data_IF_529025438456
#
_entry.id   IF_529025438456
#
_cell.length_a   1.000
_cell.length_b   1.000
_cell.length_c   1.000
_cell.angle_alpha   90.00
_cell.angle_beta   90.00
_cell.angle_gamma   90.00
#
_symmetry.space_group_name_H-M   'P 1'
#
loop_
_entity.id
_entity.type
_entity.pdbx_description
1 polymer ?
#
# COMPACT_ATOMS: atom_id res chain seq x y z
N UNK A 1 -10.56 16.30 13.35
CA UNK A 1 -9.20 16.91 11.95
C UNK A 1 -8.71 15.47 11.22
N UNK A 2 -8.18 14.44 12.09
CA UNK A 2 -7.41 13.52 11.19
C UNK A 2 -8.09 12.77 10.13
N UNK A 3 -9.35 12.71 9.66
CA UNK A 3 -9.93 12.24 8.57
C UNK A 3 -9.57 12.09 7.03
N UNK A 4 -9.06 13.23 7.22
CA UNK A 4 -8.64 13.91 5.69
C UNK A 4 -7.31 13.16 5.35
N UNK A 5 -6.07 13.04 6.54
CA UNK A 5 -4.93 12.18 5.89
C UNK A 5 -5.47 10.84 5.50
N UNK A 6 -6.10 9.93 6.64
CA UNK A 6 -6.31 8.27 5.85
C UNK A 6 -7.52 8.83 4.68
N UNK A 7 -8.38 9.27 4.32
CA UNK A 7 -8.61 9.23 3.17
C UNK A 7 -7.63 9.50 1.78
N UNK A 8 -6.63 10.69 2.07
CA UNK A 8 -5.66 10.60 1.10
C UNK A 8 -4.77 9.63 1.32
N UNK A 9 -4.80 8.75 1.96
CA UNK A 9 -3.84 7.45 1.83
C UNK A 9 -5.21 6.02 1.03
N UNK A 10 -6.44 6.57 1.33
CA UNK A 10 -7.22 5.56 0.83
C UNK A 10 -7.03 5.90 -1.19
N UNK A 11 -7.28 6.91 -1.16
CA UNK A 11 -6.69 7.69 -3.05
C UNK A 11 -5.87 7.05 -3.24
N UNK A 12 -4.57 7.61 -2.26
CA UNK A 12 -3.37 7.58 -2.95
C UNK A 12 -3.37 5.76 -3.32
N UNK A 13 -3.59 4.84 -2.98
CA UNK A 13 -4.23 3.02 -3.19
C UNK A 13 -4.81 3.16 -4.19
N UNK A 14 -6.11 3.27 -4.39
CA UNK A 14 -6.54 3.50 -5.41
C UNK A 14 -5.89 3.97 -7.20
N UNK A 15 -5.11 5.43 -6.64
CA UNK A 15 -4.42 5.93 -7.63
C UNK A 15 -3.08 4.46 -8.05
N UNK A 16 -2.44 3.89 -7.11
CA UNK A 16 -1.15 3.03 -7.09
C UNK A 16 -2.09 2.29 -8.53
N UNK A 17 -3.20 1.48 -7.78
CA UNK A 17 -4.06 0.53 -8.71
C UNK A 17 -4.13 1.06 -10.38
N UNK A 18 -4.72 2.05 -10.25
CA UNK A 18 -5.14 2.36 -11.66
C UNK A 18 -3.73 3.02 -12.57
N UNK A 19 -2.83 3.68 -11.74
CA UNK A 19 -1.24 3.34 -12.22
C UNK A 19 -0.91 2.18 -12.60
N UNK A 20 -0.66 0.93 -11.86
CA UNK A 20 -0.19 -0.21 -11.97
C UNK A 20 -1.05 -1.31 -13.34
N UNK A 21 -2.55 -1.14 -13.62
CA UNK A 21 -3.30 -1.42 -14.41
C UNK A 21 -2.80 -0.34 -15.91
N UNK A 22 -2.61 0.63 -16.01
CA UNK A 22 -2.37 1.82 -16.96
C UNK A 22 -0.54 0.89 -17.20
N UNK A 23 0.41 0.62 -16.22
CA UNK A 23 1.53 0.11 -16.57
C UNK A 23 1.39 -1.21 -17.25
N UNK A 24 0.59 -2.38 -17.08
CA UNK A 24 0.32 -3.07 -17.68
C UNK A 24 -0.37 -2.87 -18.61
N UNK A 25 -0.90 -2.16 -19.54
CA UNK A 25 -1.86 -1.85 -20.99
C UNK A 25 -0.56 -1.06 -21.63
N UNK A 26 -0.35 -0.57 -21.13
CA UNK A 26 1.02 0.57 -22.32
C UNK A 26 1.50 -0.61 -22.77
N UNK A 27 2.21 -1.36 -22.41
CA UNK A 27 2.61 -2.25 -22.90
C UNK A 27 2.85 -2.94 -24.06
N UNK A 28 1.45 -3.21 -24.59
CA UNK A 28 0.63 -3.45 -25.55
C UNK A 28 0.29 -2.82 -27.01
N UNK A 29 0.59 -1.38 -26.58
CA UNK A 29 0.89 -0.66 -27.20
C UNK A 29 2.36 0.13 -27.91
N UNK A 30 2.64 -0.20 -28.88
CA UNK A 30 4.08 -0.57 -29.67
C UNK A 30 4.43 1.00 -29.94
N UNK A 31 4.73 1.74 -29.12
CA UNK A 31 5.02 3.14 -28.92
C UNK A 31 6.48 3.19 -28.74
N UNK A 32 7.45 3.97 -29.00
CA UNK A 32 8.99 3.65 -28.83
C UNK A 32 8.94 4.84 -27.66
N UNK A 33 8.00 6.11 -27.32
CA UNK A 33 8.10 6.72 -25.77
C UNK A 33 7.80 5.71 -24.79
N UNK A 34 7.19 4.50 -24.91
CA UNK A 34 7.13 3.88 -23.89
C UNK A 34 7.99 3.22 -23.00
N UNK A 35 9.63 3.72 -23.86
CA UNK A 35 11.12 3.09 -22.97
C UNK A 35 11.04 4.01 -21.99
N UNK A 36 10.66 5.46 -22.06
CA UNK A 36 10.53 6.38 -21.33
C UNK A 36 9.44 6.36 -20.00
N UNK A 37 8.36 6.59 -20.66
CA UNK A 37 7.20 6.50 -19.88
C UNK A 37 7.23 5.14 -18.30
N UNK A 38 7.80 3.95 -18.74
CA UNK A 38 7.22 3.18 -18.01
C UNK A 38 8.36 3.36 -16.62
N UNK A 39 9.33 3.56 -16.42
CA UNK A 39 10.20 3.74 -15.41
C UNK A 39 9.28 4.57 -14.62
N UNK A 40 9.31 5.81 -15.42
CA UNK A 40 8.19 6.84 -14.55
C UNK A 40 7.15 6.36 -14.06
N UNK A 41 6.06 5.48 -14.58
CA UNK A 41 4.97 5.77 -14.08
C UNK A 41 5.50 4.24 -13.06
N UNK A 42 6.77 3.52 -13.39
CA UNK A 42 6.62 2.63 -11.71
C UNK A 42 6.75 3.06 -10.66
N UNK A 43 7.90 4.16 -10.80
CA UNK A 43 8.44 4.77 -9.51
C UNK A 43 7.19 5.49 -9.24
N UNK A 44 5.86 6.01 -9.70
CA UNK A 44 4.52 6.21 -9.33
C UNK A 44 4.05 5.55 -8.86
N UNK A 45 3.86 4.20 -9.40
CA UNK A 45 2.84 3.38 -7.79
C UNK A 45 3.59 3.19 -7.25
N UNK A 46 5.05 2.99 -6.99
CA UNK A 46 6.16 3.08 -5.97
C UNK A 46 5.43 3.85 -4.71
N UNK A 47 5.59 5.64 -5.45
CA UNK A 47 5.21 6.72 -4.68
C UNK A 47 4.21 6.31 -4.06
N UNK A 48 3.41 6.35 -4.93
CA UNK A 48 1.16 6.35 -4.18
C UNK A 48 1.40 5.20 -3.23
N UNK A 49 1.94 3.78 -3.56
CA UNK A 49 1.75 3.04 -2.55
C UNK A 49 2.52 3.37 -1.45
N UNK A 50 3.51 4.07 -1.01
CA UNK A 50 4.84 4.40 -0.11
C UNK A 50 3.89 5.61 0.99
N UNK A 51 3.32 6.47 -0.16
CA UNK A 51 2.28 7.42 0.25
C UNK A 51 1.33 6.89 1.49
N UNK A 52 0.54 5.77 0.75
CA UNK A 52 -0.48 5.31 1.59
C UNK A 52 -0.11 3.98 2.60
N UNK A 53 1.20 3.76 2.66
CA UNK A 53 1.65 3.04 3.68
C UNK A 53 1.95 4.00 4.82
N UNK A 54 2.39 4.86 4.67
CA UNK A 54 3.36 6.11 5.76
C UNK A 54 1.68 6.62 6.07
N UNK A 55 0.93 7.23 5.80
CA UNK A 55 -0.72 7.28 6.18
C UNK A 55 -1.23 6.55 6.88
N UNK A 56 -0.91 4.93 6.71
CA UNK A 56 -1.47 3.93 7.61
C UNK A 56 -0.52 3.99 8.73
N UNK A 57 0.57 4.23 8.78
CA UNK A 57 1.52 4.16 10.04
C UNK A 57 1.04 5.36 11.10
N UNK A 58 1.07 7.02 10.09
CA UNK A 58 0.12 8.22 11.02
C UNK A 58 -0.69 7.63 11.90
N UNK A 59 -1.75 6.85 11.19
CA UNK A 59 -3.17 6.55 11.43
C UNK A 59 -2.92 5.83 13.10
N UNK A 60 -1.98 4.58 12.98
CA UNK A 60 -1.64 4.19 13.96
C UNK A 60 -0.45 5.03 15.45
N UNK A 61 -0.06 5.64 15.09
CA UNK A 61 0.70 7.21 15.58
C UNK A 61 -0.27 7.88 16.42
N UNK A 62 -1.20 8.18 15.67
CA UNK A 62 -1.69 8.74 16.29
C UNK A 62 -3.56 8.24 16.77
N UNK A 63 -3.03 7.02 16.76
CA UNK A 63 -4.42 6.69 17.35
C UNK A 63 -5.67 6.74 16.67
N UNK A 64 -5.91 7.00 15.58
CA UNK A 64 -7.35 7.23 14.87
C UNK A 64 -8.35 5.73 14.98
N UNK A 65 -8.94 5.85 16.06
CA UNK A 65 -9.77 4.74 16.02
C UNK A 65 -11.02 4.66 15.23
N UNK A 66 -11.07 5.50 14.59
CA UNK A 66 -12.13 6.11 13.30
C UNK A 66 -11.91 5.06 12.14
N UNK A 67 -10.63 4.47 12.16
CA UNK A 67 -9.92 3.30 11.55
C UNK A 67 -10.35 1.95 11.83
N UNK A 68 -10.79 0.79 11.04
CA UNK A 68 -11.25 -0.55 12.24
C UNK A 68 -9.99 -0.89 12.26
N UNK A 69 -9.24 -1.27 11.22
CA UNK A 69 -7.59 -1.87 11.66
C UNK A 69 -6.96 -1.59 12.68
N UNK A 70 -6.78 0.02 13.29
CA UNK A 70 -6.50 0.72 13.93
C UNK A 70 -6.63 0.54 15.29
N UNK A 71 -8.69 0.59 15.12
CA UNK A 71 -9.22 0.31 16.67
C UNK A 71 -9.26 -1.06 16.97
N UNK A 72 -8.76 -2.04 16.05
CA UNK A 72 -8.50 -3.69 16.61
C UNK A 72 -7.23 -4.06 17.07
N UNK A 73 -5.93 -3.17 16.36
CA UNK A 73 -4.95 -3.95 16.86
C UNK A 73 -4.03 -2.43 17.57
N UNK A 74 -4.71 -1.37 18.30
CA UNK A 74 -3.55 -0.26 18.71
C UNK A 74 -4.23 -0.29 19.69
N UNK A 75 -4.15 0.65 21.08
CA UNK A 75 -4.47 0.88 21.84
C UNK A 75 -3.43 2.31 22.72
N UNK A 76 -4.39 3.75 22.85
CA UNK A 76 -3.41 4.83 23.54
C UNK A 76 -2.75 4.66 24.13
N UNK A 77 -2.48 4.00 25.34
CA UNK A 77 -1.38 3.55 25.96
C UNK A 77 -0.23 2.80 25.57
N UNK A 78 -0.25 2.45 24.24
CA UNK A 78 0.78 1.57 23.65
C UNK A 78 2.15 2.79 22.98
N UNK A 79 3.43 1.94 23.64
CA UNK A 79 4.73 2.74 23.38
C UNK A 79 4.84 2.93 21.61
N UNK A 80 4.97 3.80 21.28
CA UNK A 80 5.43 4.27 19.75
C UNK A 80 5.81 3.10 18.98
N UNK A 81 6.95 2.71 19.29
CA UNK A 81 7.66 1.01 18.50
C UNK A 81 6.40 0.21 18.45
N UNK A 82 5.44 0.07 19.08
CA UNK A 82 4.68 -1.39 19.17
C UNK A 82 3.15 -0.59 18.38
N UNK A 83 2.99 1.02 18.44
CA UNK A 83 2.17 1.40 17.38
C UNK A 83 2.91 1.58 15.80
N UNK A 84 4.33 1.62 15.72
CA UNK A 84 4.61 1.28 14.44
C UNK A 84 4.66 0.24 13.57
N UNK A 85 4.85 -0.70 14.43
CA UNK A 85 4.61 -1.85 14.26
C UNK A 85 3.64 -2.68 14.35
N UNK A 86 2.72 -2.05 14.45
CA UNK A 86 1.00 -2.67 15.00
C UNK A 86 0.47 -2.48 13.36
N UNK A 87 1.07 -1.47 12.22
CA UNK A 87 1.20 -1.61 11.18
C UNK A 87 0.96 -2.62 10.56
N UNK A 88 1.77 -2.95 10.40
CA UNK A 88 1.78 -4.51 10.03
C UNK A 88 1.77 -5.96 10.28
N UNK A 89 1.41 -5.60 12.00
CA UNK A 89 1.52 -6.75 12.82
C UNK A 89 -0.13 -7.74 12.71
N UNK A 90 -1.01 -7.25 11.40
CA UNK A 90 -2.43 -7.73 11.11
C UNK A 90 -2.20 -7.40 9.60
N UNK A 91 -3.20 -8.59 9.20
CA UNK A 91 -3.37 -9.32 7.69
C UNK A 91 -3.31 -7.90 6.78
N UNK A 92 -4.18 -7.17 6.60
CA UNK A 92 -4.09 -5.72 5.66
C UNK A 92 -3.15 -4.94 5.90
N UNK A 93 -2.84 -4.75 6.86
CA UNK A 93 -1.13 -3.96 7.03
C UNK A 93 -0.17 -4.60 6.68
N UNK A 94 0.11 -5.91 6.45
CA UNK A 94 0.87 -6.84 6.48
C UNK A 94 0.91 -6.82 4.68
N UNK A 95 0.33 -6.98 4.36
CA UNK A 95 -0.53 -7.41 2.77
C UNK A 95 0.33 -5.78 1.96
N UNK A 96 -0.29 -4.76 2.57
CA UNK A 96 0.41 -3.44 2.20
C UNK A 96 1.66 -3.18 2.40
N UNK A 97 2.28 -3.59 2.99
CA UNK A 97 3.77 -4.19 3.10
C UNK A 97 4.43 -4.87 2.12
N UNK A 98 3.55 -5.62 1.91
CA UNK A 98 3.71 -6.82 0.87
C UNK A 98 3.90 -6.11 -0.58
N UNK A 99 2.59 -4.97 -0.72
CA UNK A 99 2.79 -4.16 -2.49
C UNK A 99 3.58 -3.36 -2.34
N UNK A 100 4.16 -2.78 -0.87
CA UNK A 100 4.83 -1.57 -1.04
C UNK A 100 6.61 -2.72 -1.45
N UNK A 101 6.75 -3.34 -0.86
CA UNK A 101 8.12 -4.20 -1.02
C UNK A 101 7.90 -4.59 -3.03
N UNK A 102 6.52 -5.20 -3.17
CA UNK A 102 6.41 -5.70 -4.52
C UNK A 102 6.63 -4.17 -5.50
N UNK A 103 5.90 -3.47 -5.38
CA UNK A 103 6.44 -1.85 -6.20
C UNK A 103 7.55 -1.35 -5.75
N UNK A 104 8.39 -1.03 -5.29
CA UNK A 104 9.82 -1.11 -5.00
C UNK A 104 10.85 -2.13 -5.89
N UNK A 105 10.13 -3.26 -5.76
CA UNK A 105 11.17 -4.04 -6.67
C UNK A 105 10.59 -3.45 -8.12
N UNK A 106 9.15 -3.18 -8.68
CA UNK A 106 8.86 -3.22 -10.10
C UNK A 106 9.93 -1.47 -10.44
N UNK A 107 9.73 -0.46 -9.22
CA UNK A 107 10.75 0.40 -9.45
C UNK A 107 12.26 0.78 -10.07
N UNK A 108 12.51 -0.11 -9.47
CA UNK A 108 13.84 -0.22 -9.17
C UNK A 108 14.39 -1.03 -10.81
N UNK A 109 13.75 -2.51 -10.86
CA UNK A 109 13.58 -2.77 -11.84
C UNK A 109 13.43 -2.25 -13.48
N UNK A 110 12.75 -1.68 -13.21
CA UNK A 110 12.02 -0.71 -14.73
C UNK A 110 13.14 0.30 -15.18
N UNK A 111 13.77 0.78 -14.32
CA UNK A 111 14.65 1.67 -14.43
C UNK A 111 15.99 1.28 -14.72
N UNK A 112 16.14 -0.05 -14.75
CA UNK A 112 17.69 -0.80 -15.57
C UNK A 112 17.55 -0.87 -16.72
N UNK A 113 19.00 -0.66 -17.40
CA UNK A 113 19.00 -0.15 -18.75
C UNK A 113 18.89 -2.01 -19.58
N UNK A 114 18.31 -2.64 -19.58
CA UNK A 114 17.53 -3.73 -20.36
C UNK A 114 16.94 -3.90 -21.97
N UNK A 115 17.65 -4.54 -22.92
CA UNK A 115 16.85 -4.50 -24.30
C UNK A 115 15.40 -4.62 -23.98
N UNK A 116 14.86 -3.90 -25.03
CA UNK A 116 13.45 -3.19 -25.31
C UNK A 116 12.61 -4.38 -25.10
N UNK A 117 12.62 -5.59 -25.29
CA UNK A 117 12.10 -6.51 -25.70
C UNK A 117 11.93 -7.05 -24.48
N UNK A 118 12.68 -7.14 -23.68
CA UNK A 118 12.40 -8.28 -21.88
C UNK A 118 12.30 -7.13 -20.84
N UNK A 119 12.27 -6.01 -21.28
CA UNK A 119 12.38 -4.72 -20.39
C UNK A 119 10.41 -4.62 -20.99
N UNK A 120 9.81 -4.59 -21.83
CA UNK A 120 8.32 -4.43 -21.81
C UNK A 120 8.12 -5.59 -21.39
N UNK A 121 8.65 -7.05 -21.44
CA UNK A 121 7.46 -7.87 -20.75
C UNK A 121 7.67 -7.73 -19.48
N UNK A 122 8.77 -7.60 -18.81
CA UNK A 122 9.49 -7.87 -17.10
C UNK A 122 8.11 -6.62 -16.64
N UNK A 123 8.13 -5.04 -17.49
CA UNK A 123 6.94 -4.02 -17.01
C UNK A 123 5.91 -4.46 -16.92
N UNK A 124 5.36 -5.06 -17.78
CA UNK A 124 4.18 -5.83 -18.43
C UNK A 124 3.68 -6.71 -16.59
N UNK A 125 4.85 -7.65 -16.93
CA UNK A 125 4.62 -8.56 -15.72
C UNK A 125 4.16 -8.22 -14.17
N UNK A 126 5.08 -7.16 -14.04
CA UNK A 126 5.35 -6.19 -12.80
C UNK A 126 3.58 -5.53 -12.51
N UNK A 127 3.46 -4.78 -13.94
CA UNK A 127 2.18 -4.08 -14.21
C UNK A 127 1.28 -4.84 -13.62
N UNK A 128 0.88 -5.98 -13.85
CA UNK A 128 -0.68 -7.29 -13.33
C UNK A 128 -0.51 -7.41 -12.04
N UNK A 129 0.85 -8.00 -11.86
CA UNK A 129 1.14 -8.56 -10.47
C UNK A 129 0.98 -7.36 -9.68
N UNK A 130 1.25 -6.24 -9.32
CA UNK A 130 0.73 -5.10 -8.85
C UNK A 130 -0.36 -4.91 -8.62
N UNK A 131 -0.82 -4.69 -10.16
CA UNK A 131 -2.75 -4.20 -9.80
C UNK A 131 -3.49 -5.64 -9.48
N UNK A 132 -3.04 -6.79 -9.31
CA UNK A 132 -3.80 -8.23 -8.86
C UNK A 132 -3.79 -7.71 -7.24
N UNK A 133 -2.48 -7.29 -6.81
CA UNK A 133 -2.02 -7.27 -5.61
C UNK A 133 -2.83 -6.17 -4.76
N UNK A 134 -2.65 -5.04 -5.64
CA UNK A 134 -3.62 -4.22 -4.87
C UNK A 134 -5.07 -4.40 -5.32
N UNK A 135 -5.82 -4.92 -6.16
CA UNK A 135 -7.39 -4.83 -5.96
C UNK A 135 -7.53 -6.21 -5.04
N UNK A 136 -6.60 -7.07 -4.52
CA UNK A 136 -6.75 -7.64 -3.58
C UNK A 136 -7.18 -6.88 -2.20
N UNK A 137 -5.83 -5.96 -1.86
CA UNK A 137 -5.61 -4.65 -0.80
C UNK A 137 -7.23 -4.44 -0.85
N UNK A 138 -7.71 -3.50 -2.04
CA UNK A 138 -8.25 -2.72 -2.14
C UNK A 138 -9.74 -3.50 -1.46
N UNK A 139 -10.19 -4.47 -2.20
CA UNK A 139 -11.63 -5.46 -2.29
C UNK A 139 -11.43 -6.19 -1.11
N UNK A 140 -10.46 -6.68 -0.90
CA UNK A 140 -11.43 -7.98 0.32
C UNK A 140 -10.16 -7.24 1.13
N UNK A 141 -8.92 -6.77 1.74
CA UNK A 141 -8.37 -6.36 2.88
C UNK A 141 -7.69 -4.85 3.00
N UNK A 142 -9.16 -3.98 2.74
CA UNK A 142 -9.12 -2.41 2.64
C UNK A 142 -8.39 -1.81 4.20
N UNK A 143 -7.02 -1.32 3.84
CA UNK A 143 -6.36 -1.22 5.68
C UNK A 143 -7.21 0.52 6.20
N UNK A 144 -8.09 1.15 4.94
CA UNK A 144 -8.59 1.80 5.52
C UNK A 144 -10.25 2.05 5.38
N UNK A 145 -10.56 0.72 5.82
CA UNK A 145 -11.94 0.36 6.43
C UNK A 145 -12.00 1.54 7.80
N UNK A 146 -13.50 1.92 6.97
CA UNK A 146 -13.75 2.96 8.82
C UNK A 146 -15.00 1.99 9.59
N UNK A 147 -14.55 2.29 10.65
CA UNK A 147 -15.05 1.55 11.62
C UNK A 147 -16.95 2.18 11.74
N UNK A 148 -17.80 1.39 11.65
CA UNK A 148 -18.85 1.78 12.30
C UNK A 148 -19.52 2.18 13.52
N UNK A 149 -18.82 1.61 14.42
CA UNK A 149 -19.06 2.27 15.93
C UNK A 149 -17.50 2.55 16.12
N UNK A 150 -17.01 4.00 16.73
CA UNK A 150 -15.81 4.85 17.10
C UNK A 150 -15.70 3.92 18.30
N UNK A 151 -14.85 3.28 18.77
CA UNK A 151 -14.40 3.03 19.88
C UNK A 151 -13.81 3.84 21.33
N UNK A 152 -14.39 4.34 22.19
CA UNK A 152 -13.21 5.29 23.09
C UNK A 152 -11.99 5.19 22.94
N UNK A 153 -10.93 3.49 23.02
CA UNK A 153 -10.15 3.43 22.88
C UNK A 153 -10.01 1.94 22.26
N UNK A 154 -8.78 1.50 21.68
CA UNK A 154 -8.45 0.53 21.15
C UNK A 154 -8.32 -1.17 21.65
N UNK A 155 -9.11 -2.34 20.92
CA UNK A 155 -8.83 -3.47 21.96
C UNK A 155 -7.62 -3.76 22.22
N UNK A 156 -6.20 -3.01 21.81
CA UNK A 156 -4.86 -3.74 21.90
C UNK A 156 -4.01 -4.22 21.42
N UNK A 157 -3.20 -5.23 21.46
CA UNK A 157 -2.54 -6.31 20.88
C UNK A 157 -3.71 -7.50 20.67
N UNK A 158 -3.42 -8.38 19.75
CA UNK A 158 -3.49 -9.28 19.53
C UNK A 158 -3.54 -10.35 21.00
N UNK A 159 -4.73 -10.55 21.68
CA UNK A 159 -4.31 -11.87 22.60
C UNK A 159 -3.07 -12.70 23.00
N UNK A 160 -2.97 -13.34 21.61
CA UNK A 160 -2.00 -14.01 21.78
C UNK A 160 -0.15 -13.39 21.77
N UNK A 161 0.03 -12.40 21.24
CA UNK A 161 1.14 -11.36 21.82
C UNK A 161 0.90 -10.99 23.37
N UNK A 162 -0.31 -10.72 23.69
CA UNK A 162 -0.18 -10.59 25.46
C UNK A 162 0.37 -11.35 26.23
N UNK A 163 0.34 -12.86 26.17
CA UNK A 163 0.27 -13.94 26.92
C UNK A 163 2.57 -14.25 26.80
N UNK A 164 2.81 -13.47 27.60
CA UNK A 164 3.95 -13.31 27.98
C UNK A 164 4.51 -13.72 29.51
#
# INVERSE_FOLDING_TARGET
MNNFIVELGHIALVSALVLSVYQFVIVFFKNEKNYIIIPNISVLVFSTTLFSFLTLIYAFLVSDFSVDLVSKFSHSSKPLIYKISGTWANHEGSLLLWILILTFFSAISSSLKLPERFHSLLSSVQGLLNSLFLSLCIFTSNPFHRSTLIPNDGLGLNPILQDL
#
